data_IF_466886747723
#
_entry.id   IF_466886747723
#
_cell.length_a   1.000
_cell.length_b   1.000
_cell.length_c   1.000
_cell.angle_alpha   90.00
_cell.angle_beta   90.00
_cell.angle_gamma   90.00
#
_symmetry.space_group_name_H-M   'P 1'
#
loop_
_entity.id
_entity.type
_entity.pdbx_description
1 polymer ?
#
# COMPACT_ATOMS: atom_id res chain seq x y z
N UNK A 1 8.38 0.70 4.01
CA UNK A 1 7.43 -0.36 4.64
C UNK A 1 7.02 -1.16 3.22
N UNK A 2 7.17 -1.17 1.85
CA UNK A 2 6.39 -1.50 0.91
C UNK A 2 7.95 -3.09 0.88
N UNK A 3 9.27 -2.46 1.05
CA UNK A 3 10.25 -3.75 1.13
C UNK A 3 9.89 -4.74 2.08
N UNK A 4 9.69 -4.43 3.73
CA UNK A 4 9.47 -4.81 4.39
C UNK A 4 8.67 -5.78 4.11
N UNK A 5 7.39 -5.60 3.73
CA UNK A 5 6.11 -6.83 3.67
C UNK A 5 6.44 -7.72 2.08
N UNK A 6 7.29 -7.28 1.51
CA UNK A 6 7.50 -7.89 0.26
C UNK A 6 8.70 -8.98 1.16
N UNK A 7 9.67 -8.50 2.01
CA UNK A 7 10.95 -9.31 2.25
C UNK A 7 9.96 -10.43 3.17
N UNK A 8 8.95 -10.06 3.89
CA UNK A 8 8.53 -10.98 4.50
C UNK A 8 7.70 -11.86 4.12
N UNK A 9 6.80 -11.85 2.90
CA UNK A 9 5.80 -12.61 2.05
C UNK A 9 7.07 -13.39 1.44
N UNK A 10 8.12 -12.66 1.39
CA UNK A 10 8.92 -13.88 0.54
C UNK A 10 9.68 -15.32 1.41
N UNK A 11 9.36 -14.72 2.48
CA UNK A 11 10.46 -15.44 3.47
C UNK A 11 9.28 -16.58 4.05
N UNK A 12 7.77 -16.23 4.04
CA UNK A 12 6.74 -17.32 4.24
C UNK A 12 6.61 -17.93 3.48
N UNK A 13 6.78 -17.50 1.93
CA UNK A 13 6.42 -18.58 1.08
C UNK A 13 7.92 -19.46 0.88
N UNK A 14 9.35 -19.26 1.38
CA UNK A 14 10.05 -20.21 1.43
C UNK A 14 9.82 -21.42 2.18
N UNK A 15 9.42 -20.63 3.51
CA UNK A 15 9.32 -21.39 4.65
C UNK A 15 7.87 -22.47 4.57
N UNK A 16 7.30 -22.38 3.15
CA UNK A 16 5.84 -23.19 3.52
C UNK A 16 4.46 -22.40 4.26
N UNK A 17 4.87 -21.23 4.00
CA UNK A 17 3.71 -20.74 5.35
C UNK A 17 3.05 -19.75 4.12
N UNK A 18 2.11 -20.53 3.49
CA UNK A 18 1.40 -20.01 2.44
C UNK A 18 0.02 -18.99 2.80
N UNK A 19 -0.40 -19.18 4.50
CA UNK A 19 -1.25 -18.80 5.16
C UNK A 19 -0.47 -17.23 5.25
N UNK A 20 0.45 -17.34 6.09
CA UNK A 20 1.18 -16.18 6.46
C UNK A 20 1.27 -15.53 5.25
N UNK A 21 2.32 -15.60 3.85
CA UNK A 21 1.99 -14.96 3.02
C UNK A 21 0.61 -14.41 2.72
N UNK A 22 -0.42 -14.82 2.10
CA UNK A 22 -1.48 -14.47 1.95
C UNK A 22 -1.96 -13.74 2.63
N UNK A 23 -1.81 -13.55 4.33
CA UNK A 23 -2.17 -12.52 5.11
C UNK A 23 -1.44 -11.18 4.68
N UNK A 24 0.14 -11.55 4.92
CA UNK A 24 1.16 -10.30 4.44
C UNK A 24 0.24 -9.31 3.12
N UNK A 25 -0.09 -10.36 2.58
CA UNK A 25 0.15 -9.70 0.82
C UNK A 25 -1.75 -8.92 0.85
N UNK A 26 -2.95 -9.57 1.73
CA UNK A 26 -3.61 -8.82 2.12
C UNK A 26 -3.96 -7.54 2.80
N UNK A 27 -2.89 -7.77 3.90
CA UNK A 27 -2.26 -6.60 4.39
C UNK A 27 -1.72 -5.27 3.37
N UNK A 28 -0.22 -5.82 2.82
CA UNK A 28 -0.27 -4.54 1.75
C UNK A 28 -1.35 -4.22 0.75
N UNK A 29 -1.67 -4.71 0.50
CA UNK A 29 -3.09 -4.24 -0.78
C UNK A 29 -3.86 -3.61 0.27
N UNK A 30 -4.13 -3.74 1.45
CA UNK A 30 -4.68 -2.50 2.10
C UNK A 30 -3.81 -1.47 2.30
N UNK A 31 -2.55 -1.45 2.93
CA UNK A 31 -1.67 -0.62 3.14
C UNK A 31 -1.62 0.66 1.55
N UNK A 32 -1.45 0.02 0.76
CA UNK A 32 -1.41 0.25 -0.48
C UNK A 32 -2.59 1.03 -0.90
N UNK A 33 -3.82 1.02 -0.90
CA UNK A 33 -4.83 1.45 -1.16
C UNK A 33 -5.30 2.86 0.00
N UNK A 34 -4.61 2.70 1.54
CA UNK A 34 -5.00 3.53 2.09
C UNK A 34 -3.74 4.94 1.65
N UNK A 35 -2.29 4.56 1.35
CA UNK A 35 -1.40 5.26 0.92
C UNK A 35 -2.02 5.94 0.15
N UNK A 36 -2.78 5.47 -1.28
CA UNK A 36 -3.14 6.36 -2.25
C UNK A 36 -4.35 6.82 -2.56
N UNK A 37 -5.54 6.94 -1.44
CA UNK A 37 -6.49 7.13 -0.84
C UNK A 37 -5.62 8.95 -0.31
N UNK A 38 -4.80 8.37 1.05
CA UNK A 38 -4.14 9.83 1.41
C UNK A 38 -3.37 10.66 0.35
N UNK A 39 -2.58 10.10 -0.36
CA UNK A 39 -1.96 10.69 -1.60
C UNK A 39 -2.97 11.86 -2.29
N UNK A 40 -4.10 10.96 -2.51
CA UNK A 40 -5.11 11.69 -3.51
C UNK A 40 -5.70 12.88 -2.68
N UNK A 41 -6.24 12.88 -1.49
CA UNK A 41 -6.66 13.71 -0.66
C UNK A 41 -5.42 14.84 -0.29
N UNK A 42 -4.49 14.71 -0.27
CA UNK A 42 -2.90 15.24 0.22
C UNK A 42 -3.15 16.48 -1.12
N UNK A 43 -2.99 15.53 -2.20
CA UNK A 43 -2.82 16.21 -3.82
C UNK A 43 -4.13 17.17 -3.91
N UNK A 44 -5.77 17.18 -3.54
CA UNK A 44 -6.29 17.84 -3.67
C UNK A 44 -6.55 19.22 -2.74
N UNK A 45 -6.13 18.98 -1.13
CA UNK A 45 -5.63 20.13 -0.62
C UNK A 45 -4.31 20.85 -0.51
N UNK A 46 -3.81 20.32 -1.76
CA UNK A 46 -2.51 21.30 -1.97
C UNK A 46 -2.33 22.03 -3.07
N UNK A 47 -3.59 21.80 -3.96
CA UNK A 47 -3.82 22.35 -5.08
C UNK A 47 -5.06 23.52 -5.45
N UNK A 48 -5.35 23.92 -4.39
CA UNK A 48 -6.69 25.09 -4.55
C UNK A 48 -6.31 25.84 -5.95
N UNK A 49 -4.81 26.07 -6.05
CA UNK A 49 -4.75 27.37 -6.59
C UNK A 49 -4.56 26.59 -8.32
N UNK A 50 -4.20 25.05 -8.22
CA UNK A 50 -3.70 24.81 -9.44
C UNK A 50 -5.09 24.14 -9.84
N UNK A 51 -6.14 24.20 -8.88
CA UNK A 51 -6.54 23.20 -9.13
C UNK A 51 -8.15 23.44 -10.70
N UNK A 52 -7.83 23.11 -11.10
CA UNK A 52 -8.71 23.71 -12.35
C UNK A 52 -9.90 23.19 -12.12
N UNK A 53 -10.01 22.80 -12.37
CA UNK A 53 -10.29 22.50 -12.60
C UNK A 53 -11.06 21.70 -13.20
N UNK A 54 -11.59 22.09 -13.32
CA UNK A 54 -12.24 21.47 -14.05
C UNK A 54 -12.51 20.97 -14.67
#
# INVERSE_FOLDING_TARGET
MVTLYNQAIQLARKEGDFATARLLEELLTEEEKHLDKIAKLLVGMSSPFTQPEP
#
